data_IF_020475437071
#
_entry.id   IF_020475437071
#
_cell.length_a   1.000
_cell.length_b   1.000
_cell.length_c   1.000
_cell.angle_alpha   90.00
_cell.angle_beta   90.00
_cell.angle_gamma   90.00
#
_symmetry.space_group_name_H-M   'P 1'
#
loop_
_entity.id
_entity.type
_entity.pdbx_description
1 polymer ?
#
# COMPACT_ATOMS: atom_id res chain seq x y z
N UNK A 1 2.34 3.15 13.91
CA UNK A 1 1.72 1.84 13.49
C UNK A 1 2.47 0.14 13.87
N UNK A 2 1.77 -0.52 13.88
CA UNK A 2 2.62 -1.65 14.16
C UNK A 2 2.62 -3.01 12.92
N UNK A 3 3.48 -3.56 12.70
CA UNK A 3 2.80 -5.37 11.82
C UNK A 3 2.76 -6.06 12.98
N UNK A 4 1.23 -6.90 12.63
CA UNK A 4 0.96 -8.07 13.58
C UNK A 4 -0.02 -9.19 12.23
N UNK A 5 0.15 -10.57 12.82
CA UNK A 5 -0.57 -10.82 12.11
C UNK A 5 -2.11 -10.78 12.30
N UNK A 6 -2.81 -10.49 10.76
CA UNK A 6 -3.94 -10.08 10.05
C UNK A 6 -5.14 -11.20 10.29
N UNK A 7 -6.00 -10.99 10.07
CA UNK A 7 -7.43 -11.54 9.92
C UNK A 7 -7.92 -11.57 8.52
N UNK A 8 -7.13 -10.68 7.73
CA UNK A 8 -6.84 -10.53 6.52
C UNK A 8 -6.55 -11.29 5.38
N UNK A 9 -5.41 -11.09 6.02
CA UNK A 9 -4.15 -12.25 4.96
C UNK A 9 -3.07 -11.81 5.42
N UNK A 10 -2.16 -13.10 6.58
CA UNK A 10 -0.53 -13.49 6.66
C UNK A 10 -0.75 -11.95 7.52
N UNK A 11 0.16 -11.28 7.43
CA UNK A 11 0.71 -10.09 8.16
C UNK A 11 -0.22 -8.64 8.08
N UNK A 12 -0.41 -7.99 8.89
CA UNK A 12 -1.03 -6.35 8.25
C UNK A 12 -0.51 -5.27 9.47
N UNK A 13 -0.98 -4.34 9.09
CA UNK A 13 -0.33 -2.89 9.86
C UNK A 13 -1.88 -2.69 10.23
N UNK A 14 -1.51 -1.98 11.78
CA UNK A 14 -2.47 -1.48 12.88
C UNK A 14 -2.04 -0.13 13.16
N UNK A 15 -2.94 0.54 13.60
CA UNK A 15 -2.79 2.04 14.21
C UNK A 15 -2.51 1.52 15.77
N UNK A 16 -1.14 2.12 16.19
CA UNK A 16 -0.63 2.37 17.81
C UNK A 16 -1.67 3.49 17.90
N UNK A 17 -2.00 4.43 17.43
CA UNK A 17 -2.99 5.49 18.05
C UNK A 17 -3.89 5.78 16.72
N UNK A 18 -4.84 6.43 17.85
CA UNK A 18 -6.34 7.54 16.73
C UNK A 18 -5.37 7.74 15.66
N UNK A 19 -6.15 8.03 14.63
CA UNK A 19 -5.88 9.07 13.03
C UNK A 19 -6.64 9.26 12.63
N UNK A 20 -6.10 10.57 12.62
CA UNK A 20 -7.44 11.61 12.12
C UNK A 20 -7.62 11.28 10.47
N UNK A 21 -8.84 11.13 10.02
CA UNK A 21 -8.99 11.66 8.90
C UNK A 21 -8.39 12.41 7.70
N UNK A 22 -7.89 11.94 6.43
CA UNK A 22 -6.73 12.64 5.43
C UNK A 22 -5.12 12.58 6.17
N UNK A 23 -4.99 11.83 7.26
CA UNK A 23 -3.44 12.14 7.99
C UNK A 23 -2.74 11.40 6.82
N UNK A 24 -1.88 12.00 6.45
CA UNK A 24 -0.21 11.01 5.61
C UNK A 24 0.22 10.06 6.59
N UNK A 25 -0.13 8.83 6.61
CA UNK A 25 0.18 7.76 7.70
C UNK A 25 1.88 7.43 7.29
N UNK A 26 1.61 6.79 5.97
CA UNK A 26 3.05 6.28 5.59
C UNK A 26 3.79 6.65 3.84
N UNK A 27 4.58 6.69 3.44
CA UNK A 27 4.84 6.61 2.21
C UNK A 27 5.10 4.77 1.93
N UNK A 28 4.75 4.53 0.87
CA UNK A 28 4.55 3.22 0.14
C UNK A 28 6.30 3.17 -1.06
N UNK A 29 7.10 2.96 0.37
CA UNK A 29 8.58 2.97 -0.36
C UNK A 29 8.82 1.68 -1.20
N UNK A 30 9.85 2.02 -2.34
CA UNK A 30 9.98 0.36 -2.72
C UNK A 30 10.75 1.12 -3.88
N UNK A 31 11.83 0.34 -4.68
CA UNK A 31 12.27 0.69 -5.84
C UNK A 31 11.59 0.98 -7.22
N UNK A 32 12.17 1.67 -7.49
CA UNK A 32 11.03 2.43 -8.66
C UNK A 32 12.05 1.61 -9.76
N UNK A 33 10.77 1.32 -10.60
CA UNK A 33 11.32 0.52 -11.86
C UNK A 33 10.52 1.02 -13.28
N UNK A 34 11.00 0.78 -14.13
CA UNK A 34 10.10 0.67 -15.37
C UNK A 34 8.88 -0.29 -15.56
N UNK A 35 7.69 0.05 -15.58
CA UNK A 35 6.55 -0.21 -15.98
C UNK A 35 6.74 -1.85 -16.49
N UNK A 36 7.64 -1.65 -17.73
CA UNK A 36 7.75 -3.05 -18.51
C UNK A 36 8.50 -3.85 -17.75
N UNK A 37 9.05 -3.82 -16.75
CA UNK A 37 10.17 -4.35 -15.96
C UNK A 37 9.39 -5.32 -14.60
N UNK A 38 8.29 -4.53 -14.41
CA UNK A 38 7.60 -4.88 -13.31
C UNK A 38 6.54 -6.15 -13.78
N UNK A 39 6.47 -6.55 -14.66
CA UNK A 39 5.71 -7.59 -15.29
C UNK A 39 6.17 -8.94 -14.57
N UNK A 40 7.20 -9.17 -14.88
CA UNK A 40 7.74 -10.57 -14.57
C UNK A 40 7.84 -10.34 -12.57
N UNK A 41 8.38 -9.44 -12.31
CA UNK A 41 8.33 -9.22 -10.82
C UNK A 41 6.90 -9.42 -10.34
N UNK A 42 6.03 -9.21 -11.10
CA UNK A 42 4.55 -9.37 -10.00
C UNK A 42 4.11 -10.67 -10.47
N UNK A 43 3.93 -11.24 -11.27
CA UNK A 43 3.89 -12.49 -11.86
C UNK A 43 4.67 -13.28 -10.51
N UNK A 44 5.80 -13.39 -10.40
CA UNK A 44 6.82 -13.85 -9.50
C UNK A 44 6.21 -13.95 -8.04
N UNK A 45 5.29 -12.53 -7.59
CA UNK A 45 5.27 -12.09 -6.62
C UNK A 45 3.50 -12.92 -6.04
N UNK A 46 3.00 -12.83 -7.28
CA UNK A 46 1.91 -13.55 -7.11
C UNK A 46 1.46 -14.89 -6.81
N UNK A 47 2.40 -15.50 -7.33
CA UNK A 47 3.08 -16.76 -7.41
C UNK A 47 3.34 -17.25 -5.65
N UNK A 48 3.75 -16.17 -5.24
CA UNK A 48 4.03 -15.95 -3.66
C UNK A 48 3.07 -15.89 -2.19
N UNK A 49 2.00 -14.86 -3.56
CA UNK A 49 0.97 -14.71 -2.69
C UNK A 49 0.90 -13.21 -2.24
N UNK A 50 2.01 -12.44 -2.54
CA UNK A 50 2.18 -11.10 -2.99
C UNK A 50 1.60 -9.79 -3.82
N UNK A 51 1.52 -8.96 -3.40
CA UNK A 51 1.00 -7.85 -4.03
C UNK A 51 1.97 -6.68 -3.68
N UNK A 52 2.82 -6.57 -4.32
CA UNK A 52 4.31 -5.44 -3.85
C UNK A 52 4.32 -4.58 -4.57
N UNK A 53 4.22 -4.44 -5.82
CA UNK A 53 4.15 -3.49 -6.88
C UNK A 53 2.97 -2.68 -7.24
N UNK A 54 3.65 -1.11 -6.98
CA UNK A 54 2.40 -0.08 -6.85
C UNK A 54 2.86 0.47 -8.17
N UNK A 55 1.70 1.03 -8.98
CA UNK A 55 2.27 1.85 -10.21
C UNK A 55 2.04 3.35 -9.91
N UNK A 56 3.20 3.86 -9.76
CA UNK A 56 2.60 5.45 -9.68
C UNK A 56 2.43 6.39 -10.41
N UNK A 57 2.88 5.94 -11.88
CA UNK A 57 2.12 6.27 -13.56
C UNK A 57 2.44 5.10 -14.52
N UNK A 58 1.91 5.94 -15.83
CA UNK A 58 2.25 4.59 -16.84
C UNK A 58 3.62 4.00 -17.32
N UNK A 59 4.61 4.77 -16.34
CA UNK A 59 5.94 4.75 -16.81
C UNK A 59 6.56 3.83 -15.66
N UNK A 60 6.35 3.95 -14.27
CA UNK A 60 7.33 3.69 -13.31
C UNK A 60 6.21 3.02 -11.82
N UNK A 61 6.81 2.13 -11.37
CA UNK A 61 6.18 1.60 -10.51
C UNK A 61 7.28 1.02 -9.22
N UNK A 62 6.66 1.49 -7.96
CA UNK A 62 7.58 0.85 -7.28
C UNK A 62 7.21 -0.53 -6.23
N UNK A 63 8.12 -1.14 -6.73
CA UNK A 63 8.24 -2.74 -5.63
C UNK A 63 8.67 -2.45 -4.73
N UNK A 64 8.03 -2.47 -3.56
CA UNK A 64 8.26 -2.56 -2.36
C UNK A 64 9.16 -3.50 -1.42
N UNK A 65 9.40 -5.09 -2.50
CA UNK A 65 10.27 -6.11 -1.99
C UNK A 65 11.80 -6.06 -2.01
N UNK A 66 12.18 -4.35 -2.93
CA UNK A 66 12.96 -4.12 -2.65
C UNK A 66 13.29 -2.35 -2.37
N UNK A 67 13.96 -2.37 -0.95
CA UNK A 67 13.74 -0.95 -0.15
C UNK A 67 12.54 -0.44 -0.11
N UNK A 68 11.66 -1.55 0.34
CA UNK A 68 10.15 -1.36 0.79
C UNK A 68 10.25 -1.00 2.79
N UNK A 69 8.80 -0.45 3.11
CA UNK A 69 9.07 -0.37 3.99
C UNK A 69 7.66 -0.94 4.98
N UNK A 70 7.00 -0.70 6.06
CA UNK A 70 5.74 -1.64 6.64
C UNK A 70 4.65 -1.31 5.91
N UNK A 71 4.75 -0.62 4.64
CA UNK A 71 3.52 -0.40 3.92
C UNK A 71 3.42 -1.18 3.30
N UNK A 72 3.86 -1.82 3.01
CA UNK A 72 3.97 -3.36 1.58
C UNK A 72 2.97 -4.25 2.69
N UNK A 73 2.92 -4.24 4.03
CA UNK A 73 1.95 -5.50 4.64
C UNK A 73 1.21 -5.01 4.70
N UNK A 74 0.17 -3.62 4.80
CA UNK A 74 -1.16 -3.32 4.43
C UNK A 74 -1.74 -3.75 3.86
N UNK A 75 -2.93 -4.53 4.22
CA UNK A 75 -3.98 -5.60 3.26
C UNK A 75 -4.91 -5.03 2.76
N UNK A 76 -5.50 -5.44 1.47
CA UNK A 76 -6.41 -5.00 0.49
C UNK A 76 -7.80 -5.53 1.89
N UNK A 77 -8.68 -4.23 1.35
CA UNK A 77 -10.62 -4.50 1.44
C UNK A 77 -10.73 -3.94 0.28
N UNK A 78 -11.94 -4.43 0.17
CA UNK A 78 -12.87 -3.63 -0.80
C UNK A 78 -14.02 -2.26 -0.10
N UNK A 79 -13.80 -2.38 1.46
CA UNK A 79 -14.49 -1.14 2.14
C UNK A 79 -13.25 -0.43 3.09
N UNK A 80 -11.91 0.04 2.55
CA UNK A 80 -11.23 0.54 3.22
C UNK A 80 -10.98 1.40 4.05
N UNK A 81 -9.99 1.94 5.60
CA UNK A 81 -10.41 2.91 5.72
C UNK A 81 -8.63 3.92 5.48
N UNK A 82 -8.04 3.25 4.69
CA UNK A 82 -7.36 3.96 4.15
C UNK A 82 -7.40 3.96 2.31
N UNK A 83 -6.93 5.21 1.75
CA UNK A 83 -6.26 5.36 0.66
C UNK A 83 -5.07 5.69 0.30
N UNK A 84 -4.53 5.40 -1.01
CA UNK A 84 -3.31 5.98 -1.66
C UNK A 84 -3.36 6.97 -2.73
N UNK A 85 -2.19 8.02 -2.33
CA UNK A 85 -2.00 9.01 -2.80
C UNK A 85 -0.92 9.65 -3.74
N UNK A 86 -0.88 9.53 -5.03
CA UNK A 86 0.47 9.67 -5.91
C UNK A 86 0.75 11.26 -6.01
N UNK A 87 1.85 11.64 -5.03
CA UNK A 87 2.70 12.81 -5.46
C UNK A 87 3.87 12.79 -6.02
N UNK A 88 4.32 13.59 -7.20
CA UNK A 88 5.06 13.20 -7.90
C UNK A 88 5.28 11.59 -8.08
N UNK A 89 6.41 11.20 -8.18
CA UNK A 89 7.02 9.98 -7.92
C UNK A 89 7.13 9.04 -6.52
N UNK A 90 5.95 9.96 -5.41
CA UNK A 90 6.14 9.43 -4.18
C UNK A 90 4.38 8.54 -4.19
N UNK A 91 4.33 7.34 -3.52
CA UNK A 91 3.09 6.70 -2.84
C UNK A 91 2.85 6.91 -1.76
N UNK A 92 2.02 7.88 -1.27
CA UNK A 92 1.59 8.07 0.15
C UNK A 92 -0.52 7.53 0.61
N UNK A 93 0.13 6.91 1.61
CA UNK A 93 -1.16 6.08 2.14
C UNK A 93 -1.93 6.85 3.37
N UNK A 94 -2.92 7.27 3.05
CA UNK A 94 -3.51 8.34 4.12
C UNK A 94 -4.92 8.27 4.66
N UNK A 95 -5.39 8.49 5.43
CA UNK A 95 -6.47 7.83 6.26
C UNK A 95 -7.68 8.77 5.45
N UNK A 96 -8.66 7.56 5.26
CA UNK A 96 -9.87 7.90 4.64
C UNK A 96 -10.93 8.05 5.43
N UNK A 97 -10.86 8.32 6.82
CA UNK A 97 -11.29 8.31 7.70
C UNK A 97 -11.02 8.60 9.23
N UNK A 98 -11.45 8.92 9.89
CA UNK A 98 -10.57 8.56 11.42
C UNK A 98 -10.76 7.01 11.69
N UNK A 99 -9.43 7.01 12.17
CA UNK A 99 -9.02 5.19 12.73
C UNK A 99 -8.84 5.68 14.11
N UNK A 100 -9.10 4.21 14.50
CA UNK A 100 -9.59 4.63 15.62
C UNK A 100 -7.95 3.68 16.56
N UNK A 101 -7.29 3.65 17.58
CA UNK A 101 -6.11 2.76 18.42
C UNK A 101 -6.64 1.15 17.99
N UNK A 102 -5.55 0.63 17.43
CA UNK A 102 -5.64 -0.73 17.12
C UNK A 102 -6.59 -1.25 15.80
N UNK A 103 -7.37 -0.47 15.18
CA UNK A 103 -7.23 -0.81 13.81
C UNK A 103 -6.43 -1.14 12.69
N UNK A 104 -7.43 -2.47 12.18
CA UNK A 104 -6.04 -2.57 10.81
C UNK A 104 -6.17 -1.72 10.08
N UNK A 105 -5.00 -1.40 9.02
CA UNK A 105 -5.05 -0.40 8.04
C UNK A 105 -5.13 -1.42 7.30
N UNK A 106 -6.26 -0.73 6.08
CA UNK A 106 -5.97 -1.29 4.53
C UNK A 106 -6.71 -0.42 3.89
N UNK A 107 -6.32 -0.80 2.32
CA UNK A 107 -6.84 0.38 1.09
C UNK A 107 -7.20 -0.63 0.22
N UNK A 108 -7.63 -0.48 -1.08
CA UNK A 108 -8.16 -1.03 -2.40
C UNK A 108 -7.01 -0.91 -3.03
N UNK A 109 -6.59 -2.49 -2.88
CA UNK A 109 -5.17 -2.06 -4.30
C UNK A 109 -5.86 -2.14 -5.66
N UNK A 110 -6.77 -2.22 -5.60
CA UNK A 110 -7.48 -2.01 -7.59
C UNK A 110 -8.25 -0.93 -7.78
N UNK A 111 -7.97 -0.39 -6.84
CA UNK A 111 -8.46 1.21 -7.35
C UNK A 111 -7.64 2.50 -6.99
N UNK A 112 -6.76 2.19 -6.03
CA UNK A 112 -6.33 3.32 -5.64
C UNK A 112 -4.40 3.31 -6.61
N UNK A 113 -4.13 4.13 -6.56
CA UNK A 113 -2.60 4.18 -7.12
C UNK A 113 -2.25 4.19 -8.57
N UNK A 114 -2.71 3.50 -9.36
CA UNK A 114 -2.59 3.15 -10.60
C UNK A 114 -3.33 4.19 -11.34
N UNK A 115 -3.31 4.78 -11.93
CA UNK A 115 -3.83 5.95 -13.06
C UNK A 115 -4.01 6.90 -12.18
N UNK A 116 -3.91 6.82 -10.94
CA UNK A 116 -4.77 7.92 -9.95
C UNK A 116 -6.11 8.06 -9.53
N UNK A 117 -6.59 6.73 -9.83
CA UNK A 117 -8.15 6.84 -9.41
C UNK A 117 -8.40 6.39 -8.32
N UNK A 118 -9.37 7.46 -8.01
CA UNK A 118 -9.99 7.05 -6.61
C UNK A 118 -10.93 6.10 -6.68
#
# INVERSE_FOLDING_TARGET
MVRRRSRLHGWGVFALDAITKNTRIVQYAGEKIPAGRSKSREADQLRRGHIWCFSVNRRWVRDAEVGGNIAKYINHACKPNCYSQVIGDTIWIRAGRNIRKGEELSYNYYTNGSAGIP
#
